data_IF_754399731997
#
_entry.id   IF_754399731997
#
_cell.length_a   1.000
_cell.length_b   1.000
_cell.length_c   1.000
_cell.angle_alpha   90.00
_cell.angle_beta   90.00
_cell.angle_gamma   90.00
#
_symmetry.space_group_name_H-M   'P 1'
#
loop_
_entity.id
_entity.type
_entity.pdbx_description
1 polymer ?
#
# COMPACT_ATOMS: atom_id res chain seq x y z
N UNK A 1 16.68 14.31 -2.65
CA UNK A 1 17.02 12.95 -2.74
C UNK A 1 15.56 12.93 -3.72
N UNK A 2 16.35 11.85 -5.44
CA UNK A 2 15.43 11.58 -5.99
C UNK A 2 14.37 10.71 -5.01
N UNK A 3 13.19 10.96 -5.44
CA UNK A 3 12.06 10.22 -5.25
C UNK A 3 11.25 9.27 -6.21
N UNK A 4 10.76 8.28 -5.22
CA UNK A 4 9.89 7.13 -6.34
C UNK A 4 8.28 6.66 -6.49
N UNK A 5 7.96 7.22 -7.30
CA UNK A 5 6.44 6.76 -7.47
C UNK A 5 5.86 5.65 -7.68
N UNK A 6 4.78 5.14 -6.92
CA UNK A 6 4.25 4.07 -7.36
C UNK A 6 2.34 4.27 -7.49
N UNK A 7 1.77 3.54 -8.13
CA UNK A 7 0.37 3.83 -8.55
C UNK A 7 -0.60 3.12 -7.55
N UNK A 8 -1.88 3.36 -6.40
CA UNK A 8 -2.41 2.70 -5.78
C UNK A 8 -3.78 2.86 -6.93
N UNK A 9 -4.34 1.62 -6.93
CA UNK A 9 -5.63 1.32 -7.28
C UNK A 9 -6.47 1.60 -6.14
N UNK A 10 -7.42 2.56 -5.49
CA UNK A 10 -8.33 2.64 -4.26
C UNK A 10 -9.40 1.77 -4.53
N UNK A 11 -10.07 1.73 -5.45
CA UNK A 11 -11.20 1.30 -6.39
C UNK A 11 -11.16 0.25 -7.49
N UNK A 12 -12.21 -0.69 -8.07
CA UNK A 12 -12.22 -0.75 -9.75
C UNK A 12 -13.68 -0.31 -9.37
N UNK A 13 -14.68 0.33 -9.30
CA UNK A 13 -15.48 1.53 -9.51
C UNK A 13 -15.24 2.15 -10.51
N UNK A 14 -15.39 1.88 -11.86
CA UNK A 14 -15.06 2.96 -12.98
C UNK A 14 -15.96 3.73 -14.01
N UNK A 15 -16.48 4.57 -12.66
CA UNK A 15 -18.28 5.34 -13.42
C UNK A 15 -17.48 5.41 -15.13
N UNK A 16 -16.71 6.04 -15.51
CA UNK A 16 -16.65 6.28 -17.55
C UNK A 16 -16.69 5.26 -18.11
N UNK A 17 -16.18 3.73 -17.45
CA UNK A 17 -16.09 2.93 -18.13
C UNK A 17 -16.79 1.67 -17.73
N UNK A 18 -18.64 1.64 -16.97
CA UNK A 18 -18.86 0.66 -16.10
C UNK A 18 -19.55 0.09 -16.75
N UNK A 19 -19.78 -0.26 -17.82
CA UNK A 19 -19.77 -1.46 -19.05
C UNK A 19 -18.56 -2.45 -19.45
N UNK A 20 -17.60 -1.86 -18.88
CA UNK A 20 -16.46 -2.82 -19.14
C UNK A 20 -15.62 -3.81 -18.38
N UNK A 21 -15.39 -4.76 -17.96
CA UNK A 21 -14.63 -5.81 -16.72
C UNK A 21 -14.13 -4.77 -16.15
N UNK A 22 -14.44 -4.90 -14.98
CA UNK A 22 -13.30 -3.54 -14.40
C UNK A 22 -12.27 -4.62 -13.63
N UNK A 23 -12.04 -5.96 -14.21
CA UNK A 23 -9.89 -5.99 -13.81
C UNK A 23 -9.73 -5.97 -14.96
N UNK A 24 -10.27 -5.89 -16.34
CA UNK A 24 -9.33 -5.60 -17.46
C UNK A 24 -9.46 -3.88 -17.60
N UNK A 25 -9.80 -3.19 -16.74
CA UNK A 25 -9.35 -2.07 -17.27
C UNK A 25 -8.62 -1.76 -15.88
N UNK A 26 -8.55 -2.36 -14.73
CA UNK A 26 -7.79 -2.08 -13.87
C UNK A 26 -6.05 -2.51 -13.99
N UNK A 27 -6.49 -3.73 -14.69
CA UNK A 27 -5.13 -4.12 -15.67
C UNK A 27 -4.30 -3.26 -16.72
N UNK A 28 -5.43 -2.49 -17.39
CA UNK A 28 -5.34 -1.55 -18.66
C UNK A 28 -4.44 -0.77 -17.52
N UNK A 29 -4.76 0.03 -16.47
CA UNK A 29 -4.34 1.22 -15.64
C UNK A 29 -2.65 0.71 -15.45
N UNK A 30 -2.60 -0.09 -14.63
CA UNK A 30 -1.55 -0.48 -14.32
C UNK A 30 -0.39 -1.09 -15.60
N UNK A 31 -0.91 -1.49 -16.34
CA UNK A 31 0.03 -1.49 -17.71
C UNK A 31 0.52 -0.21 -18.08
N UNK A 32 -0.79 0.82 -18.53
CA UNK A 32 -0.21 2.25 -18.52
C UNK A 32 0.87 2.99 -17.36
N UNK A 33 0.49 2.23 -16.39
CA UNK A 33 1.65 2.64 -15.20
C UNK A 33 3.01 2.16 -15.33
N UNK A 34 3.21 1.12 -15.78
CA UNK A 34 4.50 0.16 -16.35
C UNK A 34 5.28 1.29 -17.59
N UNK A 35 4.27 1.40 -18.47
CA UNK A 35 5.06 2.40 -19.66
C UNK A 35 4.96 3.58 -19.37
N UNK A 36 4.91 4.34 -18.46
CA UNK A 36 5.01 5.76 -18.24
C UNK A 36 6.09 5.55 -16.44
N UNK A 37 6.56 4.84 -16.68
CA UNK A 37 7.31 4.43 -15.73
C UNK A 37 7.33 4.50 -13.80
N UNK A 38 6.18 4.49 -13.24
CA UNK A 38 6.13 3.93 -12.26
C UNK A 38 6.62 2.39 -11.91
N UNK A 39 7.39 3.19 -10.43
CA UNK A 39 7.94 1.78 -9.94
C UNK A 39 7.18 0.77 -9.80
N UNK A 40 5.60 0.86 -8.97
CA UNK A 40 5.10 -0.24 -8.10
C UNK A 40 3.51 0.00 -8.38
N UNK A 41 3.08 -0.54 -8.32
CA UNK A 41 1.23 -1.02 -8.75
C UNK A 41 0.49 -1.54 -7.13
N UNK A 42 0.14 -0.42 -6.45
CA UNK A 42 -0.82 -1.01 -5.12
C UNK A 42 -1.91 -1.21 -5.16
N UNK A 43 -2.65 -2.71 -4.54
CA UNK A 43 -3.86 -2.62 -3.87
C UNK A 43 -4.52 -2.80 -2.62
N UNK A 44 -5.44 -2.47 -2.48
CA UNK A 44 -5.68 -2.73 -0.50
C UNK A 44 -6.32 -3.87 -0.58
N UNK A 45 -6.30 -4.40 0.42
CA UNK A 45 -6.63 -5.61 0.81
C UNK A 45 -7.77 -5.49 1.93
N UNK A 46 -8.94 -4.89 0.97
CA UNK A 46 -10.29 -5.23 1.96
C UNK A 46 -10.96 -6.10 1.07
N UNK A 47 -11.95 -6.84 2.24
CA UNK A 47 -12.99 -7.79 1.58
C UNK A 47 -14.22 -7.16 0.72
N UNK A 48 -14.50 -5.90 0.95
CA UNK A 48 -15.36 -5.00 0.27
C UNK A 48 -14.93 -3.68 0.22
N UNK A 49 -15.61 -2.59 -0.54
CA UNK A 49 -15.15 -1.24 -0.54
C UNK A 49 -15.13 -0.12 0.62
N UNK A 50 -14.28 0.27 1.40
CA UNK A 50 -14.20 1.14 2.18
C UNK A 50 -15.31 2.58 1.87
N UNK A 51 -16.14 3.23 2.76
CA UNK A 51 -16.80 4.84 2.56
C UNK A 51 -16.00 5.52 2.40
N UNK A 52 -14.95 5.75 2.97
CA UNK A 52 -14.07 6.73 2.82
C UNK A 52 -13.45 6.93 1.26
N UNK A 53 -13.36 5.92 0.38
CA UNK A 53 -13.10 5.33 -0.98
C UNK A 53 -14.37 5.56 -1.93
N UNK A 54 -15.21 4.95 -2.02
CA UNK A 54 -16.59 4.65 -2.40
C UNK A 54 -17.54 3.77 -1.81
N UNK A 55 -18.61 3.65 -2.42
CA UNK A 55 -20.00 2.83 -1.86
C UNK A 55 -19.66 1.62 -1.33
N UNK A 56 -19.95 0.51 -0.78
CA UNK A 56 -19.59 -0.35 0.16
C UNK A 56 -19.64 -1.36 -1.11
N UNK A 57 -20.86 -1.23 -1.99
CA UNK A 57 -21.49 -2.19 -3.15
C UNK A 57 -20.70 -1.76 -4.36
N UNK A 58 -19.56 -1.13 -4.41
CA UNK A 58 -18.88 -1.04 -5.25
C UNK A 58 -17.78 -2.18 -5.52
N UNK A 59 -17.60 -2.07 -7.00
CA UNK A 59 -16.65 -3.37 -6.75
C UNK A 59 -15.03 -3.20 -6.13
N UNK A 60 -14.78 -4.67 -5.36
CA UNK A 60 -13.60 -4.89 -5.18
C UNK A 60 -12.88 -6.26 -5.32
N UNK A 61 -11.87 -6.39 -6.32
CA UNK A 61 -11.68 -7.77 -6.47
C UNK A 61 -10.65 -8.19 -4.96
N UNK A 62 -10.98 -9.44 -4.98
CA UNK A 62 -9.76 -9.86 -3.61
C UNK A 62 -8.29 -9.33 -4.12
N UNK A 63 -7.69 -9.00 -2.69
CA UNK A 63 -6.55 -8.19 -3.59
C UNK A 63 -5.26 -8.92 -3.73
N UNK A 64 -5.03 -10.41 -3.30
CA UNK A 64 -3.75 -11.41 -3.76
C UNK A 64 -4.38 -11.79 -4.75
N UNK A 65 -5.68 -12.44 -5.03
CA UNK A 65 -6.02 -12.76 -6.93
C UNK A 65 -5.47 -12.15 -7.76
N UNK A 66 -6.08 -10.28 -7.58
CA UNK A 66 -5.63 -9.51 -8.45
C UNK A 66 -4.58 -9.06 -8.72
N UNK A 67 -3.35 -8.93 -7.68
CA UNK A 67 -1.90 -9.11 -7.80
C UNK A 67 -1.32 -10.42 -8.70
N UNK A 68 -1.71 -11.51 -8.24
CA UNK A 68 -1.47 -12.31 -8.96
C UNK A 68 -1.31 -12.41 -10.86
N UNK A 69 -2.92 -12.08 -10.82
CA UNK A 69 -3.12 -11.76 -12.12
C UNK A 69 -2.59 -10.73 -12.61
N UNK A 70 -2.66 -9.22 -12.29
CA UNK A 70 -1.88 -8.25 -12.52
C UNK A 70 -0.24 -8.96 -12.75
N UNK A 71 0.61 -9.28 -11.86
CA UNK A 71 1.61 -10.26 -12.05
C UNK A 71 2.04 -11.03 -13.17
N UNK A 72 1.26 -11.12 -13.95
CA UNK A 72 1.00 -12.29 -15.03
C UNK A 72 1.07 -11.38 -16.21
N UNK A 73 0.52 -10.27 -16.13
CA UNK A 73 0.21 -9.42 -17.24
C UNK A 73 0.82 -8.63 -17.57
N UNK A 74 2.16 -8.31 -16.18
CA UNK A 74 3.43 -7.32 -16.46
C UNK A 74 4.95 -7.21 -16.20
N UNK A 75 5.29 -6.56 -16.88
CA UNK A 75 6.90 -7.06 -16.58
C UNK A 75 7.90 -7.01 -15.91
N UNK A 76 7.97 -5.40 -16.13
CA UNK A 76 8.45 -4.27 -14.70
C UNK A 76 8.23 -3.72 -13.74
N UNK A 77 7.02 -3.40 -13.94
CA UNK A 77 6.09 -3.01 -12.04
C UNK A 77 6.39 -3.67 -11.01
N UNK A 78 6.52 -3.48 -9.89
CA UNK A 78 6.52 -3.54 -8.71
C UNK A 78 5.27 -4.16 -8.63
N UNK A 79 4.72 -5.16 -7.70
CA UNK A 79 3.62 -5.18 -7.08
C UNK A 79 3.13 -5.30 -5.63
N UNK A 80 2.15 -4.46 -4.90
CA UNK A 80 2.23 -4.40 -3.35
C UNK A 80 0.64 -4.39 -3.41
N UNK A 81 0.71 -5.23 -1.50
CA UNK A 81 -0.37 -5.40 -1.06
C UNK A 81 -0.69 -3.50 -0.33
N UNK A 82 -1.84 -2.51 -0.05
CA UNK A 82 -1.24 -1.42 1.15
C UNK A 82 -2.87 -1.78 1.56
N UNK A 83 -2.45 -1.95 3.04
CA UNK A 83 -1.78 -2.83 3.27
C UNK A 83 -2.60 -4.63 3.85
N UNK A 84 -2.60 -5.75 3.78
CA UNK A 84 -3.14 -7.12 4.53
C UNK A 84 -3.43 -6.63 5.64
N UNK A 85 -4.51 -7.07 6.18
CA UNK A 85 -4.93 -7.12 7.64
C UNK A 85 -4.06 -8.82 8.24
N UNK A 86 -3.36 -8.46 9.03
CA UNK A 86 -2.96 -9.79 10.12
C UNK A 86 -4.06 -10.55 10.23
N UNK A 87 -5.15 -10.27 10.32
CA UNK A 87 -6.62 -11.20 10.88
C UNK A 87 -7.43 -11.64 9.88
N UNK A 88 -6.78 -11.58 8.54
CA UNK A 88 -7.86 -11.66 7.22
C UNK A 88 -7.36 -12.96 6.59
N UNK A 89 -6.31 -13.60 6.93
CA UNK A 89 -5.77 -14.86 6.41
C UNK A 89 -5.08 -15.38 7.81
N UNK A 90 -4.77 -16.97 7.83
CA UNK A 90 -3.84 -17.57 8.28
C UNK A 90 -2.68 -17.14 7.71
N UNK A 91 -1.17 -16.82 8.58
CA UNK A 91 -0.12 -16.20 7.83
C UNK A 91 0.60 -16.90 7.07
N UNK A 92 0.13 -18.60 7.66
CA UNK A 92 0.89 -19.74 7.17
C UNK A 92 0.38 -20.07 4.87
N UNK A 93 -0.50 -19.60 5.20
CA UNK A 93 -1.34 -19.55 4.07
C UNK A 93 -0.88 -18.43 3.16
N UNK A 94 -1.21 -17.29 3.72
CA UNK A 94 -0.58 -15.62 3.43
C UNK A 94 1.40 -15.90 2.74
N UNK A 95 1.86 -16.90 3.34
CA UNK A 95 3.22 -16.88 3.04
C UNK A 95 3.21 -17.85 1.78
N UNK A 96 2.61 -18.87 1.55
CA UNK A 96 1.90 -19.61 0.41
C UNK A 96 2.00 -19.35 -0.78
N UNK A 97 0.79 -17.90 -0.55
CA UNK A 97 0.45 -17.21 -1.53
C UNK A 97 1.26 -16.46 -2.15
N UNK A 98 1.71 -15.23 -1.54
CA UNK A 98 2.85 -14.88 -1.67
C UNK A 98 3.60 -15.55 -2.46
N UNK A 99 4.64 -16.56 -2.25
CA UNK A 99 5.76 -17.11 -2.50
C UNK A 99 5.49 -17.46 -3.90
N UNK A 100 4.10 -17.87 -4.59
CA UNK A 100 3.46 -18.42 -5.98
C UNK A 100 3.11 -16.60 -6.38
N UNK A 101 2.74 -15.68 -6.15
CA UNK A 101 2.76 -14.50 -6.60
C UNK A 101 4.25 -13.66 -7.19
N UNK A 102 5.27 -14.51 -5.85
CA UNK A 102 6.79 -13.69 -6.10
C UNK A 102 7.61 -14.75 -7.15
N UNK A 103 6.88 -15.78 -7.15
CA UNK A 103 7.74 -16.80 -8.80
C UNK A 103 6.90 -16.58 -10.13
N UNK A 104 5.09 -16.20 -9.98
CA UNK A 104 4.88 -15.83 -11.40
C UNK A 104 4.96 -14.19 -11.53
N UNK A 105 5.56 -13.63 -10.35
CA UNK A 105 6.02 -12.05 -11.12
C UNK A 105 7.23 -12.04 -11.37
N UNK A 106 8.52 -13.22 -11.41
CA UNK A 106 9.94 -13.07 -11.39
C UNK A 106 10.46 -12.05 -10.40
N UNK A 107 10.30 -12.27 -8.69
CA UNK A 107 10.36 -11.32 -7.64
C UNK A 107 10.41 -9.91 -7.95
N UNK A 108 8.91 -9.65 -8.38
CA UNK A 108 8.52 -8.32 -8.08
C UNK A 108 7.42 -8.12 -7.10
N UNK A 109 7.11 -8.70 -6.16
CA UNK A 109 6.50 -8.60 -5.13
C UNK A 109 7.01 -8.05 -4.09
N UNK A 110 6.08 -7.07 -3.14
CA UNK A 110 6.29 -6.26 -2.16
C UNK A 110 5.07 -6.78 -0.90
N UNK A 111 5.33 -6.96 0.19
CA UNK A 111 4.40 -7.83 0.88
C UNK A 111 3.89 -7.06 1.73
N UNK A 112 2.45 -6.10 1.86
CA UNK A 112 2.24 -4.98 2.52
C UNK A 112 1.25 -5.21 3.64
N UNK A 113 2.24 -5.10 4.87
CA UNK A 113 1.38 -5.81 6.53
C UNK A 113 0.69 -4.77 7.30
N UNK A 114 -0.64 -4.98 7.89
CA UNK A 114 -0.87 -4.05 8.82
C UNK A 114 -1.60 -4.93 10.05
N UNK A 115 -2.15 -4.24 11.15
CA UNK A 115 -2.94 -4.79 12.03
C UNK A 115 -4.30 -4.70 11.59
N UNK A 116 -4.97 -4.26 10.88
CA UNK A 116 -6.28 -4.20 10.46
C UNK A 116 -7.41 -2.81 11.62
N UNK A 117 -7.88 -2.66 11.08
CA UNK A 117 -8.78 -0.82 11.24
C UNK A 117 -10.38 -1.40 11.46
N UNK A 118 -10.61 -1.83 9.97
CA UNK A 118 -11.82 -2.18 9.76
C UNK A 118 -12.80 -3.09 10.67
N UNK A 119 -13.67 -3.08 11.76
CA UNK A 119 -14.30 -3.79 12.52
C UNK A 119 -15.39 -4.44 12.02
N UNK A 120 -16.39 -3.37 10.94
CA UNK A 120 -17.45 -4.00 10.52
C UNK A 120 -16.80 -5.28 9.49
N UNK A 121 -16.05 -4.84 8.52
CA UNK A 121 -15.62 -5.58 7.79
C UNK A 121 -15.21 -7.26 8.29
N UNK A 122 -14.68 -7.08 9.17
CA UNK A 122 -14.41 -8.31 9.41
C UNK A 122 -16.10 -9.36 10.42
N UNK A 123 -16.71 -7.87 10.87
CA UNK A 123 -18.13 -8.86 11.47
C UNK A 123 -18.62 -9.25 10.55
N UNK A 124 -18.51 -8.98 8.92
CA UNK A 124 -19.70 -8.87 8.16
C UNK A 124 -19.15 -10.28 7.39
N UNK A 125 -17.72 -10.86 7.33
CA UNK A 125 -17.10 -11.82 7.24
C UNK A 125 -16.85 -13.18 7.84
N UNK A 126 -17.32 -12.31 9.28
CA UNK A 126 -17.42 -13.84 10.33
C UNK A 126 -16.17 -13.99 11.01
N UNK A 127 -14.82 -13.23 10.81
CA UNK A 127 -13.48 -12.79 11.18
C UNK A 127 -13.08 -12.39 12.47
N UNK A 128 -12.75 -12.42 13.21
CA UNK A 128 -12.27 -11.94 14.75
C UNK A 128 -12.04 -10.70 14.66
N UNK A 129 -12.37 -9.37 15.80
CA UNK A 129 -11.68 -8.19 15.81
C UNK A 129 -11.62 -7.53 16.56
N UNK A 130 -10.02 -8.19 17.76
CA UNK A 130 -9.92 -8.64 18.81
C UNK A 130 -9.60 -7.02 19.62
N UNK A 131 -9.59 -6.61 20.47
CA UNK A 131 -8.87 -4.98 20.88
C UNK A 131 -7.60 -5.40 20.19
N UNK A 132 -6.89 -4.11 19.54
CA UNK A 132 -5.85 -3.50 19.00
C UNK A 132 -4.78 -4.17 19.63
N UNK A 133 -4.42 -3.73 21.27
CA UNK A 133 -3.47 -4.62 21.66
C UNK A 133 -2.98 -6.19 20.98
N UNK A 134 -3.97 -6.57 21.08
CA UNK A 134 -3.91 -8.34 20.66
C UNK A 134 -3.52 -8.29 18.56
N UNK A 135 -4.32 -7.47 18.32
CA UNK A 135 -3.85 -7.37 16.62
C UNK A 135 -2.64 -7.20 16.64
N UNK A 136 -1.83 -5.91 16.94
CA UNK A 136 -0.43 -5.79 17.02
C UNK A 136 0.53 -7.19 17.15
N UNK A 137 -0.02 -8.02 18.26
CA UNK A 137 0.34 -9.07 18.17
C UNK A 137 0.48 -9.89 17.69
N UNK A 138 -0.86 -10.64 17.08
CA UNK A 138 -0.76 -10.89 16.13
C UNK A 138 -0.09 -10.38 14.86
N UNK A 139 -0.21 -9.51 14.48
CA UNK A 139 1.10 -8.96 12.96
C UNK A 139 2.76 -9.52 13.17
N UNK A 140 2.68 -9.07 14.70
CA UNK A 140 4.31 -9.37 14.97
C UNK A 140 4.42 -10.54 14.49
N UNK A 141 3.95 -11.48 15.27
CA UNK A 141 3.90 -13.12 14.84
C UNK A 141 3.51 -13.50 13.46
N UNK A 142 2.18 -12.65 13.16
CA UNK A 142 2.29 -13.06 11.08
C UNK A 142 3.27 -13.37 10.70
N UNK A 143 4.22 -11.75 10.96
CA UNK A 143 5.55 -11.27 10.31
C UNK A 143 6.59 -12.55 10.02
N UNK A 144 6.78 -12.50 11.35
CA UNK A 144 7.89 -13.75 11.83
C UNK A 144 7.60 -15.43 11.07
N UNK A 145 5.64 -16.09 10.71
CA UNK A 145 5.73 -17.16 10.90
C UNK A 145 5.86 -16.87 8.79
N UNK A 146 5.40 -15.68 8.29
CA UNK A 146 6.40 -15.38 6.81
C UNK A 146 7.34 -15.35 7.25
N UNK A 147 8.27 -14.53 7.56
CA UNK A 147 9.74 -14.78 7.39
C UNK A 147 10.12 -16.75 7.68
N UNK A 148 10.02 -16.85 8.68
CA UNK A 148 10.44 -18.29 8.74
C UNK A 148 9.75 -19.51 7.60
N UNK A 149 8.48 -19.17 6.37
CA UNK A 149 8.05 -20.03 5.65
C UNK A 149 8.55 -19.67 4.55
N UNK A 150 9.03 -18.71 4.30
CA UNK A 150 9.62 -18.36 3.33
C UNK A 150 10.97 -18.72 2.90
N UNK A 151 11.66 -18.44 4.32
CA UNK A 151 13.74 -18.93 4.21
C UNK A 151 14.02 -20.47 4.94
N UNK A 152 13.04 -20.76 6.12
CA UNK A 152 13.43 -22.15 6.43
C UNK A 152 12.82 -23.40 5.62
N UNK A 153 13.35 -24.60 5.57
CA UNK A 153 13.25 -25.21 4.72
C UNK A 153 11.82 -26.30 4.94
N UNK A 154 12.01 -26.33 6.37
CA UNK A 154 10.77 -26.73 7.77
C UNK A 154 10.42 -25.86 8.34
N UNK A 155 9.22 -24.83 8.22
CA UNK A 155 9.34 -23.72 9.18
C UNK A 155 8.65 -24.24 10.53
N UNK A 156 9.12 -23.85 11.70
CA UNK A 156 8.37 -24.07 13.04
C UNK A 156 8.56 -22.78 13.54
N UNK A 157 7.02 -22.69 14.48
CA UNK A 157 7.11 -21.17 14.77
C UNK A 157 5.98 -21.74 16.08
N UNK A 158 6.26 -21.12 17.21
CA UNK A 158 5.18 -21.91 18.35
C UNK A 158 4.98 -20.38 18.74
N UNK A 159 4.10 -19.40 18.51
CA UNK A 159 3.69 -18.32 19.15
C UNK A 159 2.36 -18.34 19.98
N UNK A 160 1.58 -17.14 20.84
CA UNK A 160 0.88 -17.19 21.19
C UNK A 160 -0.85 -17.57 20.57
N UNK A 161 -0.76 -16.54 19.47
CA UNK A 161 -1.62 -16.68 18.41
C UNK A 161 -1.59 -17.68 17.15
N UNK A 162 -0.34 -17.53 16.73
CA UNK A 162 -0.10 -18.18 15.92
C UNK A 162 1.06 -19.72 15.93
N UNK A 163 0.78 -20.79 15.38
CA UNK A 163 2.13 -22.16 15.33
C UNK A 163 1.79 -23.03 14.12
N UNK A 164 2.89 -22.93 13.70
CA UNK A 164 3.41 -24.01 12.50
C UNK A 164 4.35 -24.59 12.69
N UNK A 165 4.00 -26.18 12.35
CA UNK A 165 4.94 -27.38 12.91
C UNK A 165 5.23 -28.12 11.33
N UNK A 166 6.86 -28.08 11.73
CA UNK A 166 7.35 -28.50 9.88
C UNK A 166 6.89 -28.72 8.72
N UNK A 167 6.31 -27.19 8.32
CA UNK A 167 5.48 -27.01 7.20
C UNK A 167 6.26 -26.70 6.27
N UNK A 168 6.19 -27.10 5.05
CA UNK A 168 6.97 -26.74 3.62
C UNK A 168 6.31 -26.41 3.15
N UNK A 169 7.02 -24.89 2.51
CA UNK A 169 6.57 -23.92 1.75
C UNK A 169 7.37 -24.02 0.65
N UNK A 170 6.87 -24.32 -0.63
CA UNK A 170 7.71 -24.85 -1.96
C UNK A 170 7.12 -24.44 -2.93
N UNK A 171 7.08 -23.92 -3.83
CA UNK A 171 8.51 -23.30 -4.53
C UNK A 171 8.39 -21.93 -3.25
N UNK A 172 9.74 -21.52 -2.95
CA UNK A 172 10.85 -20.34 -2.09
C UNK A 172 10.28 -19.09 -3.11
N UNK A 173 9.96 -18.28 -2.30
CA UNK A 173 9.98 -17.15 -3.34
C UNK A 173 11.31 -16.57 -3.98
N UNK A 174 11.25 -16.08 -5.26
CA UNK A 174 12.10 -15.88 -6.17
C UNK A 174 14.00 -15.08 -5.37
N UNK A 175 13.01 -13.82 -4.40
CA UNK A 175 13.97 -12.62 -4.46
C UNK A 175 14.31 -13.04 -2.69
N UNK A 176 15.42 -12.97 -2.74
CA UNK A 176 16.61 -13.32 -1.49
C UNK A 176 17.18 -12.42 -0.46
N UNK A 177 16.61 -11.97 0.83
CA UNK A 177 16.17 -13.29 1.57
C UNK A 177 15.14 -13.93 1.54
N UNK A 178 14.01 -12.78 1.32
CA UNK A 178 12.61 -12.67 0.84
C UNK A 178 12.16 -11.72 0.10
N UNK A 179 11.28 -11.76 -0.06
CA UNK A 179 10.05 -10.51 -0.56
C UNK A 179 9.40 -9.24 0.68
N UNK A 180 10.19 -8.20 -0.34
CA UNK A 180 10.11 -6.92 0.94
C UNK A 180 8.96 -6.85 1.64
N UNK A 181 9.67 -6.83 3.23
CA UNK A 181 8.10 -6.45 4.02
C UNK A 181 8.09 -4.57 4.11
N UNK A 182 6.63 -4.62 3.71
CA UNK A 182 6.16 -2.77 3.97
C UNK A 182 5.15 -3.05 5.91
N UNK A 183 5.52 -2.45 6.44
CA UNK A 183 4.92 -2.20 7.22
C UNK A 183 3.96 -0.81 7.26
N UNK A 184 2.40 -0.96 7.64
CA UNK A 184 1.37 0.33 7.35
C UNK A 184 1.29 0.83 8.52
N UNK A 185 1.29 2.18 8.85
CA UNK A 185 0.80 2.63 10.15
C UNK A 185 1.41 3.67 10.78
N UNK A 186 0.99 4.30 11.62
CA UNK A 186 1.85 5.59 12.19
C UNK A 186 1.72 5.20 13.28
N UNK A 187 1.26 4.32 14.35
CA UNK A 187 1.26 4.18 15.95
C UNK A 187 2.96 3.79 15.92
N UNK A 188 3.39 5.06 17.03
CA UNK A 188 4.14 4.90 17.50
C UNK A 188 4.89 4.18 17.86
N UNK A 189 4.41 3.81 19.75
CA UNK A 189 5.28 2.13 20.28
C UNK A 189 5.12 0.78 20.12
N UNK A 190 4.22 0.86 18.75
CA UNK A 190 4.02 -0.60 18.37
C UNK A 190 4.29 -1.27 17.01
N UNK A 191 3.65 -0.26 16.22
CA UNK A 191 3.54 -0.30 15.00
C UNK A 191 5.36 0.03 14.46
N UNK A 192 5.66 1.14 14.77
CA UNK A 192 7.11 1.63 14.41
C UNK A 192 8.48 1.26 14.72
N UNK A 193 8.40 0.18 15.98
CA UNK A 193 9.06 -0.59 16.53
C UNK A 193 8.95 -2.15 15.59
N UNK A 194 7.97 -2.68 15.27
CA UNK A 194 8.16 -3.86 14.49
C UNK A 194 8.68 -3.06 13.51
N UNK A 195 8.34 -2.08 12.63
CA UNK A 195 9.07 -1.90 11.17
C UNK A 195 10.15 -1.48 11.16
N UNK A 196 11.13 -1.10 12.44
CA UNK A 196 12.65 -0.79 12.80
C UNK A 196 12.95 -2.28 12.53
N UNK A 197 12.10 -3.14 13.50
CA UNK A 197 12.15 -4.77 13.32
C UNK A 197 12.51 -5.72 12.27
N UNK A 198 11.94 -5.53 11.71
CA UNK A 198 11.17 -6.11 10.58
C UNK A 198 11.46 -6.15 8.98
N UNK A 199 10.65 -4.81 9.00
CA UNK A 199 10.29 -4.22 7.36
C UNK A 199 11.59 -3.64 6.73
N UNK A 200 11.41 -4.03 5.49
CA UNK A 200 12.53 -3.41 4.33
C UNK A 200 11.89 -1.63 3.93
N UNK A 201 10.68 -1.60 4.01
CA UNK A 201 9.37 -0.36 3.89
C UNK A 201 8.44 0.05 5.33
N UNK A 202 8.19 1.49 5.66
CA UNK A 202 7.54 1.88 5.96
C UNK A 202 5.88 2.69 5.26
N UNK A 203 4.75 2.44 5.52
CA UNK A 203 4.12 3.32 5.19
C UNK A 203 3.23 4.07 5.49
N UNK A 204 3.44 5.84 5.88
CA UNK A 204 3.08 6.77 6.22
C UNK A 204 1.39 6.37 5.52
N UNK A 205 0.43 6.78 6.42
CA UNK A 205 -0.69 6.78 6.16
C UNK A 205 -1.64 8.34 5.63
N UNK A 206 -0.39 9.31 5.56
CA UNK A 206 -0.73 10.37 5.26
C UNK A 206 -0.49 11.40 6.54
N UNK A 207 -0.55 12.71 6.36
CA UNK A 207 -0.71 13.69 7.49
C UNK A 207 0.53 14.43 6.64
N UNK A 208 0.70 15.76 7.73
CA UNK A 208 1.70 16.99 6.99
C UNK A 208 3.02 16.79 7.22
N UNK A 209 3.58 17.64 6.32
CA UNK A 209 5.17 17.89 6.55
C UNK A 209 5.86 17.34 8.11
N UNK A 210 5.50 18.05 9.05
CA UNK A 210 5.63 17.96 10.52
C UNK A 210 5.51 16.74 10.77
N UNK A 211 4.35 16.15 10.56
CA UNK A 211 4.19 14.80 11.22
C UNK A 211 4.71 13.76 10.35
N UNK A 212 4.96 13.46 9.32
CA UNK A 212 5.74 12.77 8.71
C UNK A 212 6.90 12.50 9.31
N UNK A 213 7.87 13.71 9.57
CA UNK A 213 9.28 14.20 9.92
C UNK A 213 8.77 13.50 11.46
N UNK A 214 8.14 13.64 12.81
CA UNK A 214 8.10 13.22 13.38
C UNK A 214 7.79 11.91 13.94
N UNK A 215 6.40 11.58 12.78
CA UNK A 215 6.88 10.17 13.30
C UNK A 215 8.05 9.15 12.41
N UNK A 216 8.84 9.89 11.59
CA UNK A 216 10.18 9.36 10.93
C UNK A 216 10.91 9.40 11.93
N UNK A 217 11.27 10.23 12.51
CA UNK A 217 11.62 10.60 13.63
C UNK A 217 11.70 9.51 15.16
N UNK A 218 10.56 9.17 14.95
CA UNK A 218 10.27 8.08 16.23
C UNK A 218 10.44 6.76 15.29
N UNK A 219 10.71 6.36 14.40
CA UNK A 219 10.88 4.88 13.51
C UNK A 219 12.74 5.01 13.93
N UNK A 220 13.21 6.47 13.40
CA UNK A 220 14.70 6.44 13.62
C UNK A 220 15.21 6.04 15.32
N UNK A 221 14.32 6.72 16.04
CA UNK A 221 14.77 5.97 17.78
C UNK A 221 14.90 4.81 17.96
N UNK A 222 13.83 4.40 17.54
CA UNK A 222 13.37 2.74 17.40
C UNK A 222 14.31 1.69 16.77
N UNK A 223 14.88 2.52 15.55
CA UNK A 223 16.01 1.85 14.45
C UNK A 223 17.44 1.80 15.79
N UNK A 224 17.31 3.06 16.47
CA UNK A 224 18.63 3.23 16.90
C UNK A 224 18.52 1.92 18.48
N UNK A 225 17.67 1.90 18.97
CA UNK A 225 17.32 1.30 20.29
C UNK A 225 17.86 -0.28 19.74
N UNK A 226 17.37 -0.98 18.64
CA UNK A 226 17.42 -2.10 17.89
C UNK A 226 18.25 -2.54 17.19
N UNK A 227 19.68 -1.59 17.07
CA UNK A 227 20.57 -1.76 16.81
C UNK A 227 20.60 -1.98 14.80
N UNK A 228 19.12 -1.37 14.41
CA UNK A 228 18.96 -1.65 12.99
C UNK A 228 18.99 -0.25 11.98
N UNK A 229 19.05 -1.15 10.95
CA UNK A 229 19.68 0.82 9.97
C UNK A 229 18.34 1.04 9.35
N UNK A 230 18.34 2.53 10.01
CA UNK A 230 17.05 3.29 9.62
C UNK A 230 17.05 3.72 7.48
N UNK A 231 18.47 4.04 7.54
CA UNK A 231 18.63 4.00 6.07
C UNK A 231 18.30 3.19 5.31
N UNK A 232 18.41 1.66 5.34
CA UNK A 232 17.59 0.61 5.19
C UNK A 232 16.34 0.09 4.55
N UNK A 233 15.92 1.27 5.35
CA UNK A 233 14.05 1.67 5.63
C UNK A 233 13.34 2.35 4.70
N UNK A 234 13.21 1.81 3.49
CA UNK A 234 11.80 2.59 2.72
C UNK A 234 10.95 3.98 3.04
N UNK A 235 11.67 4.89 3.42
CA UNK A 235 10.13 5.79 3.86
C UNK A 235 9.02 5.88 2.63
N UNK A 236 8.00 5.08 2.78
CA UNK A 236 6.78 5.45 2.18
C UNK A 236 5.55 6.41 2.48
N UNK A 237 4.92 6.80 1.38
CA UNK A 237 3.89 7.28 2.24
C UNK A 237 2.25 7.60 1.07
N UNK A 238 1.30 7.31 1.45
CA UNK A 238 0.22 6.82 0.68
C UNK A 238 -0.26 8.70 0.36
N UNK A 239 -0.77 9.03 -0.98
CA UNK A 239 -0.47 10.06 -1.40
C UNK A 239 -1.77 10.69 -2.36
N UNK A 240 -3.26 10.66 -2.15
CA UNK A 240 -4.40 10.69 -3.14
C UNK A 240 -3.28 11.94 -3.74
N UNK A 241 -3.46 12.13 -4.95
CA UNK A 241 -3.43 13.35 -6.26
C UNK A 241 -4.52 13.91 -6.79
N UNK A 242 -5.17 14.96 -6.75
CA UNK A 242 -5.50 15.49 -8.08
C UNK A 242 -5.36 16.94 -8.98
N UNK A 243 -4.90 16.50 -10.31
CA UNK A 243 -4.44 17.28 -11.06
C UNK A 243 -5.80 18.26 -11.35
N UNK A 244 -5.16 19.72 -11.68
CA UNK A 244 -6.16 20.56 -11.59
C UNK A 244 -5.84 22.42 -12.86
N UNK A 245 -6.01 22.45 -13.69
CA UNK A 245 -5.67 23.41 -14.45
C UNK A 245 -5.59 24.47 -13.62
N UNK A 246 -6.82 25.14 -12.99
CA UNK A 246 -7.55 26.37 -12.39
C UNK A 246 -8.24 25.98 -10.91
N UNK A 247 -8.56 26.86 -10.39
CA UNK A 247 -9.14 26.73 -9.10
C UNK A 247 -10.65 26.41 -9.16
N UNK A 248 -11.17 26.57 -10.61
CA UNK A 248 -13.15 26.55 -11.09
C UNK A 248 -13.07 25.08 -11.32
N UNK A 249 -11.70 24.17 -12.04
CA UNK A 249 -11.80 22.94 -12.15
C UNK A 249 -11.12 21.86 -11.23
N UNK A 250 -10.38 22.83 -9.90
CA UNK A 250 -10.72 21.96 -8.49
C UNK A 250 -11.67 21.64 -7.91
N UNK A 251 -12.27 23.32 -8.28
CA UNK A 251 -13.87 22.96 -7.29
C UNK A 251 -15.10 22.03 -7.88
N UNK A 252 -14.40 21.48 -9.30
CA UNK A 252 -16.07 21.03 -10.39
C UNK A 252 -15.33 19.61 -9.57
N UNK A 253 -14.09 19.17 -9.83
CA UNK A 253 -13.50 17.86 -9.30
C UNK A 253 -13.85 17.82 -7.93
N UNK A 254 -13.36 18.28 -7.20
CA UNK A 254 -14.04 18.25 -5.62
C UNK A 254 -15.70 18.15 -5.47
N UNK A 255 -16.52 18.53 -6.06
CA UNK A 255 -17.73 18.12 -6.08
C UNK A 255 -18.39 16.99 -6.63
N UNK A 256 -17.51 16.42 -7.73
CA UNK A 256 -17.57 15.03 -7.98
C UNK A 256 -16.84 14.28 -7.49
N UNK A 257 -15.74 14.05 -7.07
CA UNK A 257 -14.97 13.05 -6.68
C UNK A 257 -14.63 12.96 -4.83
N UNK A 258 -15.18 13.92 -4.64
CA UNK A 258 -15.56 13.79 -3.06
C UNK A 258 -16.72 12.54 -2.72
N UNK A 259 -16.29 11.62 -2.44
CA UNK A 259 -17.03 10.56 -1.86
C UNK A 259 -18.05 10.86 -0.62
N UNK A 260 -19.39 10.38 -0.81
CA UNK A 260 -20.66 10.52 -0.29
C UNK A 260 -20.34 10.38 1.48
N UNK A 261 -19.48 9.87 1.66
CA UNK A 261 -19.16 9.05 3.27
C UNK A 261 -18.38 10.48 3.56
N UNK A 262 -17.33 10.98 3.16
CA UNK A 262 -16.36 11.82 3.54
C UNK A 262 -16.69 12.89 3.48
N UNK A 263 -16.67 14.39 4.27
CA UNK A 263 -17.01 15.79 4.07
C UNK A 263 -15.38 16.18 3.36
N UNK A 264 -15.97 17.61 2.82
CA UNK A 264 -14.84 17.87 2.04
C UNK A 264 -13.38 18.47 2.67
N UNK A 265 -14.09 19.06 3.75
CA UNK A 265 -12.49 19.30 4.62
C UNK A 265 -11.63 18.38 4.79
N UNK A 266 -11.93 16.94 4.96
CA UNK A 266 -11.68 15.99 5.23
C UNK A 266 -10.52 15.33 3.90
N UNK A 267 -11.45 15.42 2.80
CA UNK A 267 -10.79 15.81 1.45
C UNK A 267 -9.85 16.17 1.07
N UNK A 268 -10.03 17.50 1.27
CA UNK A 268 -8.97 18.06 1.04
C UNK A 268 -8.15 17.87 1.63
N UNK A 269 -7.86 17.77 3.29
CA UNK A 269 -6.45 17.54 4.34
C UNK A 269 -5.84 16.41 3.30
N UNK A 270 -6.41 15.54 2.90
CA UNK A 270 -5.57 14.30 2.71
C UNK A 270 -5.34 14.21 0.88
N UNK A 271 -5.75 15.26 0.04
CA UNK A 271 -5.14 15.22 -1.12
C UNK A 271 -4.24 16.40 -1.33
N UNK A 272 -3.11 15.79 -2.26
CA UNK A 272 -2.60 17.17 -2.87
C UNK A 272 -3.38 17.21 -3.97
N UNK A 273 -3.09 18.64 -3.98
CA UNK A 273 -4.30 19.18 -5.23
C UNK A 273 -3.81 20.37 -6.17
N UNK A 274 -4.12 20.61 -7.44
CA UNK A 274 -3.80 21.99 -7.88
C UNK A 274 -2.88 21.38 -9.39
N UNK A 275 -2.37 22.18 -10.10
CA UNK A 275 -1.32 22.27 -11.07
C UNK A 275 -0.27 21.86 -11.03
N UNK A 276 0.56 20.99 -11.55
CA UNK A 276 1.30 20.01 -11.76
C UNK A 276 2.70 20.80 -11.19
N UNK A 277 3.16 22.40 -11.17
CA UNK A 277 3.74 22.96 -10.52
C UNK A 277 3.46 23.17 -8.68
N UNK A 278 1.91 23.10 -8.27
CA UNK A 278 1.74 22.89 -7.15
C UNK A 278 1.68 21.98 -6.37
N UNK A 279 1.43 20.99 -7.15
CA UNK A 279 1.41 19.25 -6.82
C UNK A 279 3.21 19.36 -6.00
N UNK A 280 3.61 19.34 -7.08
CA UNK A 280 5.19 19.40 -7.39
C UNK A 280 5.81 20.22 -5.83
N UNK A 281 5.24 21.45 -5.72
CA UNK A 281 5.77 21.88 -4.33
C UNK A 281 5.39 21.40 -3.13
N UNK A 282 4.07 20.71 -3.18
CA UNK A 282 3.82 19.95 -1.73
C UNK A 282 4.31 18.95 -1.43
N UNK A 283 4.74 17.98 -3.13
CA UNK A 283 5.58 16.57 -2.94
C UNK A 283 6.97 17.07 -2.22
N UNK A 284 7.60 18.39 -2.73
CA UNK A 284 8.68 18.46 -2.16
C UNK A 284 9.12 18.79 -1.09
N UNK A 285 8.22 19.67 -0.23
CA UNK A 285 7.91 19.52 1.51
C UNK A 285 8.14 18.09 1.97
N UNK A 286 7.22 17.10 1.52
CA UNK A 286 7.26 15.70 2.14
C UNK A 286 8.45 15.02 1.66
N UNK A 287 9.25 15.65 0.53
CA UNK A 287 10.39 14.66 0.45
C UNK A 287 11.23 15.37 1.33
N UNK A 288 11.28 16.92 1.91
CA UNK A 288 12.51 17.76 2.61
C UNK A 288 12.20 17.54 4.52
N UNK A 289 11.03 16.57 4.24
CA UNK A 289 10.57 16.11 5.94
C UNK A 289 11.21 14.59 5.78
N UNK A 290 11.33 13.91 4.87
CA UNK A 290 12.19 12.44 4.43
C UNK A 290 11.11 11.52 4.10
N UNK A 291 10.37 11.62 3.02
CA UNK A 291 9.71 10.68 2.83
C UNK A 291 10.29 10.45 1.66
N UNK A 292 10.36 9.71 1.08
CA UNK A 292 11.38 9.22 -0.34
C UNK A 292 10.72 8.21 -1.32
N UNK A 293 9.00 8.17 -1.11
CA UNK A 293 8.85 7.07 -1.51
C UNK A 293 7.11 7.55 -1.89
N UNK A 294 6.66 8.09 -3.04
CA UNK A 294 4.92 8.02 -2.92
C UNK A 294 4.04 7.10 -3.53
N UNK A 295 3.37 6.63 -2.91
CA UNK A 295 2.11 5.65 -3.08
C UNK A 295 1.10 6.62 -3.46
N UNK A 296 1.18 7.17 -4.71
CA UNK A 296 0.04 8.06 -5.10
C UNK A 296 -1.17 7.54 -5.79
N UNK A 297 -2.62 8.06 -5.25
CA UNK A 297 -3.85 7.28 -6.25
C UNK A 297 -4.40 8.61 -6.61
N UNK A 298 -5.21 8.22 -7.82
CA UNK A 298 -6.26 9.46 -8.34
C UNK A 298 -7.62 9.18 -8.23
N UNK A 299 -8.33 9.56 -7.98
CA UNK A 299 -9.36 9.79 -7.49
C UNK A 299 -10.68 9.35 -8.98
N UNK A 300 -9.84 9.73 -10.10
CA UNK A 300 -9.98 9.79 -11.23
C UNK A 300 -9.16 8.62 -12.22
N UNK A 301 -9.13 7.59 -11.77
CA UNK A 301 -7.52 6.87 -12.14
C UNK A 301 -8.02 6.40 -13.47
N UNK A 302 -9.47 6.06 -13.78
CA UNK A 302 -9.86 5.57 -15.65
C UNK A 302 -9.14 6.46 -15.90
N UNK A 303 -9.32 8.20 -15.95
CA UNK A 303 -9.06 8.88 -16.97
C UNK A 303 -7.79 8.99 -17.35
N UNK A 304 -6.87 7.97 -17.70
CA UNK A 304 -5.30 7.68 -17.83
C UNK A 304 -4.64 9.17 -18.33
N UNK A 305 -5.46 10.19 -18.69
CA UNK A 305 -5.15 11.70 -19.16
C UNK A 305 -3.94 11.88 -17.91
N UNK A 306 -4.72 11.87 -16.85
CA UNK A 306 -4.12 12.16 -14.76
C UNK A 306 -2.58 11.40 -15.21
N UNK A 307 -3.20 10.72 -14.71
CA UNK A 307 -1.90 9.70 -15.15
C UNK A 307 -0.37 9.65 -15.65
N UNK A 308 -0.91 10.04 -16.98
CA UNK A 308 0.02 10.74 -18.14
C UNK A 308 0.86 12.17 -17.82
N UNK A 309 -0.38 12.75 -17.77
CA UNK A 309 0.01 14.59 -16.78
C UNK A 309 1.49 14.10 -16.15
N UNK A 310 0.66 13.71 -14.95
CA UNK A 310 1.18 13.64 -13.47
C UNK A 310 2.85 12.43 -13.64
N UNK A 311 2.97 11.63 -15.07
CA UNK A 311 3.97 11.09 -15.41
C UNK A 311 4.68 12.28 -16.23
N UNK A 312 4.96 12.71 -16.63
CA UNK A 312 5.44 14.28 -18.25
C UNK A 312 5.54 14.79 -17.17
N UNK A 313 5.16 15.44 -16.32
CA UNK A 313 5.03 16.93 -15.77
C UNK A 313 5.62 16.69 -14.07
N UNK A 314 5.25 15.80 -13.24
CA UNK A 314 5.86 16.06 -12.00
C UNK A 314 6.61 14.98 -11.67
N UNK A 315 6.93 13.99 -12.19
CA UNK A 315 8.13 12.46 -11.79
C UNK A 315 9.16 13.12 -12.14
N UNK A 316 9.55 13.95 -13.07
CA UNK A 316 10.71 14.15 -13.52
C UNK A 316 11.43 15.13 -12.88
N UNK A 317 10.63 15.97 -12.13
CA UNK A 317 11.12 16.61 -11.19
C UNK A 317 12.03 15.97 -9.91
N UNK A 318 11.90 14.76 -9.86
CA UNK A 318 12.12 14.26 -8.70
C UNK A 318 13.25 13.10 -9.22
N UNK A 319 13.81 13.02 -10.11
CA UNK A 319 14.45 12.31 -10.83
C UNK A 319 16.30 12.65 -10.58
#
# INVERSE_FOLDING_TARGET
MPAQFGLQLPSFSFPTRANDNVFDVGREITQTAEELGFDSVWLMDHLFQIPVVAPETDPLPECWSSLAALAASTTRIKLGSLVSAAGFRSPSILAKITSTIDVVSHGRLIVGMGAGWCDWEHKAYGLDFPEVGVRMRKLEEAIQVLLAMWTQERATFEGKYYQVRDAVNSPKPVQKPHPPILVGGNGEKVTLRITAQYAQAHNLGGGTPEECARVLGVLRGHCQRLGTDYDAILKTRLTPVMLAADKAEEAAKIQRLCPAGSNEPHFRNRTIMGTPDQISQQLQALVDAGVEYFIVSFWDVEELDNLRTFAREVMPRFA
#
